data_IF_685684159883
#
_entry.id   IF_685684159883
#
_cell.length_a   1.000
_cell.length_b   1.000
_cell.length_c   1.000
_cell.angle_alpha   90.00
_cell.angle_beta   90.00
_cell.angle_gamma   90.00
#
_symmetry.space_group_name_H-M   'P 1'
#
loop_
_entity.id
_entity.type
_entity.pdbx_description
1 polymer ?
#
# COMPACT_ATOMS: atom_id res chain seq x y z
N UNK A 1 45.96 -10.72 20.72
CA UNK A 1 44.97 -12.27 20.29
C UNK A 1 43.88 -11.29 20.13
N UNK A 2 43.89 -10.40 18.37
CA UNK A 2 43.37 -11.29 17.32
C UNK A 2 41.66 -10.85 17.18
N UNK A 3 41.25 -10.32 15.91
CA UNK A 3 41.63 -9.56 14.83
C UNK A 3 40.32 -8.83 14.08
N UNK A 4 40.24 -7.68 13.77
CA UNK A 4 40.61 -7.45 12.27
C UNK A 4 39.08 -7.92 11.37
N UNK A 5 38.07 -7.26 11.37
CA UNK A 5 36.97 -7.67 10.59
C UNK A 5 36.63 -6.33 9.36
N UNK A 6 37.03 -5.18 9.54
CA UNK A 6 36.49 -4.53 8.56
C UNK A 6 37.12 -3.67 8.56
N UNK A 7 37.94 -3.87 7.37
CA UNK A 7 38.80 -2.99 6.17
C UNK A 7 39.02 -3.59 4.68
N UNK A 8 38.15 -3.66 3.61
CA UNK A 8 38.73 -3.47 2.32
C UNK A 8 38.17 -2.41 1.64
N UNK A 9 37.95 -1.35 2.07
CA UNK A 9 37.26 -0.35 1.19
C UNK A 9 37.96 1.11 1.02
N UNK A 10 38.98 0.83 1.70
CA UNK A 10 40.12 2.36 1.26
C UNK A 10 41.71 2.08 1.24
N UNK A 11 41.98 1.35 -0.39
CA UNK A 11 43.02 2.08 -1.17
C UNK A 11 42.74 1.30 -2.35
N UNK A 12 42.15 2.29 -3.00
CA UNK A 12 42.99 2.74 -4.84
C UNK A 12 42.52 4.19 -5.20
N UNK A 13 43.78 4.57 -4.16
CA UNK A 13 44.15 6.43 -4.62
C UNK A 13 44.16 6.50 -6.27
N UNK A 14 43.41 7.24 -6.44
CA UNK A 14 43.26 7.91 -7.72
C UNK A 14 43.63 9.16 -7.84
N UNK A 15 45.13 9.54 -8.80
CA UNK A 15 46.30 10.71 -8.28
C UNK A 15 45.71 12.06 -9.18
N UNK A 16 44.35 12.27 -9.34
CA UNK A 16 43.57 13.53 -10.09
C UNK A 16 42.66 13.93 -9.29
N UNK A 17 42.15 13.70 -8.11
CA UNK A 17 41.39 14.56 -7.30
C UNK A 17 41.98 15.01 -5.86
N UNK A 18 43.43 15.53 -6.01
CA UNK A 18 43.76 16.86 -4.48
C UNK A 18 44.07 17.71 -4.95
N UNK A 19 44.02 18.44 -5.75
CA UNK A 19 44.07 20.09 -6.11
C UNK A 19 42.94 20.66 -6.15
N UNK A 20 41.60 21.01 -5.60
CA UNK A 20 40.88 21.62 -5.98
C UNK A 20 39.35 21.89 -5.26
N UNK A 21 39.67 21.17 -4.28
CA UNK A 21 38.34 20.11 -3.74
C UNK A 21 37.96 21.06 -1.92
N UNK A 22 38.62 22.39 -1.62
CA UNK A 22 38.48 22.48 0.37
C UNK A 22 38.23 24.15 0.47
N UNK A 23 37.58 24.64 -0.44
CA UNK A 23 36.78 26.32 -0.27
C UNK A 23 35.23 26.41 -0.01
N UNK A 24 34.75 25.58 -1.58
CA UNK A 24 33.33 25.36 -1.43
C UNK A 24 32.63 24.50 -1.25
N UNK A 25 33.34 23.46 -0.16
CA UNK A 25 32.38 22.54 0.39
C UNK A 25 31.52 22.70 0.91
N UNK A 26 31.75 23.74 2.33
CA UNK A 26 30.39 24.18 3.29
C UNK A 26 29.43 24.91 2.70
N UNK A 27 29.81 25.40 1.51
CA UNK A 27 28.54 26.56 1.16
C UNK A 27 27.44 25.21 0.30
N UNK A 28 28.41 24.61 -0.46
CA UNK A 28 27.86 23.37 -1.01
C UNK A 28 26.54 22.49 0.18
N UNK A 29 27.34 21.92 1.33
CA UNK A 29 26.46 21.52 2.07
C UNK A 29 25.27 22.15 2.36
N UNK A 30 25.86 23.85 2.75
CA UNK A 30 24.98 24.50 3.15
C UNK A 30 23.46 24.59 2.23
N UNK A 31 23.83 24.47 1.02
CA UNK A 31 23.26 24.87 -0.24
C UNK A 31 22.11 23.44 -0.66
N UNK A 32 22.49 22.32 0.18
CA UNK A 32 22.24 20.91 0.10
C UNK A 32 21.20 20.81 1.24
N UNK A 33 21.49 21.40 2.56
CA UNK A 33 20.65 21.55 3.59
C UNK A 33 19.50 22.52 3.44
N UNK A 34 19.68 23.49 3.28
CA UNK A 34 18.79 24.82 2.27
C UNK A 34 17.89 23.46 1.42
N UNK A 35 18.36 22.96 0.70
CA UNK A 35 17.38 22.89 -0.48
C UNK A 35 16.43 21.14 0.04
N UNK A 36 17.47 20.43 0.93
CA UNK A 36 16.74 19.20 1.57
C UNK A 36 15.47 19.45 2.79
N UNK A 37 15.79 20.45 3.33
CA UNK A 37 14.91 21.44 4.35
C UNK A 37 13.82 21.94 3.73
N UNK A 38 13.57 22.57 2.23
CA UNK A 38 12.67 23.51 1.25
C UNK A 38 12.09 21.60 0.97
N UNK A 39 12.29 20.99 0.70
CA UNK A 39 11.45 19.10 0.36
C UNK A 39 11.06 18.48 1.48
N UNK A 40 11.60 18.92 2.19
CA UNK A 40 11.18 18.04 3.66
C UNK A 40 10.12 18.70 4.43
N UNK A 41 10.14 20.25 4.39
CA UNK A 41 8.95 20.87 4.51
C UNK A 41 8.17 20.92 3.35
N UNK A 42 7.72 20.69 2.27
CA UNK A 42 6.96 20.25 1.64
C UNK A 42 6.51 19.19 1.17
N UNK A 43 7.45 17.83 2.07
CA UNK A 43 6.86 16.88 1.96
C UNK A 43 6.41 16.08 3.39
N UNK A 44 6.22 17.10 4.32
CA UNK A 44 5.37 17.25 5.78
C UNK A 44 4.37 17.86 5.44
N UNK A 45 4.04 18.87 4.55
CA UNK A 45 2.51 19.53 4.19
C UNK A 45 1.73 18.05 3.40
N UNK A 46 2.19 17.47 2.63
CA UNK A 46 1.26 16.37 1.75
C UNK A 46 1.70 15.48 3.14
N UNK A 47 2.02 15.02 3.93
CA UNK A 47 1.90 13.78 4.88
C UNK A 47 1.07 14.15 5.49
N UNK A 48 0.26 12.96 5.68
CA UNK A 48 -0.78 13.43 7.05
C UNK A 48 -0.44 12.73 8.30
N UNK A 49 -0.48 13.79 9.71
CA UNK A 49 -0.46 14.00 10.68
C UNK A 49 -0.31 12.95 11.29
N UNK A 50 -1.36 11.62 11.22
CA UNK A 50 -1.51 10.68 11.59
C UNK A 50 -0.60 9.81 11.42
N UNK A 51 0.37 9.64 10.42
CA UNK A 51 1.58 9.07 9.64
C UNK A 51 2.79 9.53 10.36
N UNK A 52 2.75 10.79 11.18
CA UNK A 52 3.95 11.63 11.87
C UNK A 52 3.87 11.13 12.94
N UNK A 53 4.85 10.23 13.72
CA UNK A 53 5.25 9.93 15.11
C UNK A 53 6.36 10.79 15.42
N UNK A 54 6.72 11.38 16.61
CA UNK A 54 7.34 11.71 17.88
C UNK A 54 8.00 10.50 18.40
N UNK A 55 9.35 10.46 18.48
CA UNK A 55 10.20 9.41 19.27
C UNK A 55 11.30 10.27 20.19
N UNK A 56 11.57 10.21 20.99
CA UNK A 56 12.46 10.85 22.02
C UNK A 56 13.43 9.71 22.24
N UNK A 57 14.77 10.23 21.56
CA UNK A 57 15.94 9.31 21.79
C UNK A 57 16.41 9.12 23.55
N UNK A 58 17.47 8.31 23.66
CA UNK A 58 18.11 8.23 25.01
C UNK A 58 18.96 9.17 25.29
N UNK A 59 19.35 10.38 24.42
CA UNK A 59 20.10 11.49 25.01
C UNK A 59 19.37 12.91 24.95
N UNK A 60 17.50 12.96 24.98
CA UNK A 60 16.57 13.45 25.08
C UNK A 60 16.64 14.42 24.31
N UNK A 61 17.08 14.33 22.58
CA UNK A 61 16.65 14.55 21.11
C UNK A 61 15.38 14.25 20.76
N UNK A 62 14.18 14.57 20.29
CA UNK A 62 13.41 14.28 19.73
C UNK A 62 13.60 14.10 18.38
N UNK A 63 13.34 12.52 17.55
CA UNK A 63 13.18 12.92 16.15
C UNK A 63 11.83 12.50 15.37
N UNK A 64 11.33 12.57 14.31
CA UNK A 64 10.10 12.56 13.71
C UNK A 64 10.27 11.59 12.89
N UNK A 65 9.51 10.40 12.99
CA UNK A 65 9.60 9.00 12.49
C UNK A 65 7.79 8.89 11.68
N UNK A 66 8.37 8.54 10.26
CA UNK A 66 7.40 8.67 9.42
C UNK A 66 6.69 7.41 8.72
N UNK A 67 5.63 7.40 8.46
CA UNK A 67 4.62 6.57 7.92
C UNK A 67 4.69 5.21 8.91
N UNK A 68 4.20 3.64 8.88
CA UNK A 68 4.80 3.47 7.63
C UNK A 68 4.07 3.83 6.38
N UNK A 69 5.09 3.84 5.08
CA UNK A 69 4.95 3.71 4.02
C UNK A 69 5.08 2.98 2.59
N UNK A 70 3.40 2.18 2.69
CA UNK A 70 3.20 0.81 1.69
C UNK A 70 3.28 1.34 0.60
N UNK A 71 3.74 0.87 -0.80
CA UNK A 71 3.81 0.82 -2.16
C UNK A 71 4.13 -0.68 -2.95
N UNK A 72 3.05 -1.19 -3.16
CA UNK A 72 2.91 -2.27 -3.83
C UNK A 72 2.57 -2.82 -5.18
N UNK A 73 2.80 -3.24 -6.00
CA UNK A 73 2.04 -3.51 -7.67
C UNK A 73 2.50 -5.49 -7.68
N UNK A 74 0.93 -5.46 -7.70
CA UNK A 74 0.43 -7.09 -8.53
C UNK A 74 0.78 -7.18 -10.22
N UNK A 75 1.08 -7.96 -10.58
CA UNK A 75 1.02 -8.31 -12.35
C UNK A 75 0.24 -9.94 -12.29
N UNK A 76 -0.54 -9.79 -13.28
CA UNK A 76 -1.83 -11.20 -13.79
C UNK A 76 -1.29 -10.86 -14.96
N UNK A 77 -0.54 -11.55 -15.95
CA UNK A 77 -0.74 -12.53 -17.10
C UNK A 77 -1.89 -13.07 -17.68
N UNK A 78 -2.66 -12.07 -18.34
CA UNK A 78 -4.20 -12.89 -18.84
C UNK A 78 -4.02 -13.61 -20.13
N UNK A 79 -5.30 -14.88 -20.10
CA UNK A 79 -4.69 -15.71 -21.31
C UNK A 79 -4.76 -14.91 -22.59
N UNK A 80 -5.13 -13.40 -23.05
CA UNK A 80 -5.12 -12.71 -23.56
C UNK A 80 -3.30 -12.31 -23.92
N UNK A 81 -2.73 -12.53 -23.13
CA UNK A 81 -1.51 -11.93 -22.90
C UNK A 81 -1.10 -10.87 -22.73
N UNK A 82 -2.31 -9.79 -22.03
CA UNK A 82 -1.92 -8.44 -21.83
C UNK A 82 -1.64 -8.28 -20.22
N UNK A 83 -1.32 -8.28 -19.52
CA UNK A 83 -0.95 -7.44 -17.95
C UNK A 83 -1.60 -6.91 -17.65
N UNK A 84 -1.90 -7.47 -16.59
CA UNK A 84 -3.38 -6.46 -15.80
C UNK A 84 -2.38 -6.30 -14.60
N UNK A 85 -1.79 -5.03 -13.84
CA UNK A 85 -1.47 -4.14 -13.10
C UNK A 85 -2.05 -3.74 -11.92
N UNK A 86 -2.09 -4.17 -10.64
CA UNK A 86 -2.99 -4.46 -9.75
C UNK A 86 -2.14 -3.17 -8.49
N UNK A 87 -2.22 -1.87 -8.35
CA UNK A 87 -1.77 -1.21 -6.89
C UNK A 87 -2.22 -1.86 -5.78
N UNK A 88 -1.61 -1.90 -4.09
CA UNK A 88 -1.90 -1.45 -3.37
C UNK A 88 -0.67 -0.86 -2.06
N UNK A 89 -1.34 -0.82 -1.13
CA UNK A 89 -0.55 0.13 -0.14
C UNK A 89 -0.94 1.51 0.34
N UNK A 90 -1.06 2.55 1.15
CA UNK A 90 -1.05 3.72 1.45
C UNK A 90 -0.54 4.98 0.29
N UNK A 91 0.83 4.57 -0.51
CA UNK A 91 1.27 5.38 -1.52
C UNK A 91 0.82 5.44 -2.79
N UNK A 92 -0.27 6.29 -3.37
CA UNK A 92 -0.34 6.41 -4.59
C UNK A 92 0.35 7.09 -5.72
N UNK A 93 0.94 7.13 -6.54
CA UNK A 93 1.71 7.81 -7.68
C UNK A 93 1.17 7.70 -9.13
N UNK A 94 0.76 9.33 -9.07
CA UNK A 94 0.05 9.38 -10.29
C UNK A 94 1.02 10.44 -11.29
N UNK A 95 0.53 10.51 -12.56
CA UNK A 95 1.10 11.60 -13.52
C UNK A 95 0.35 13.02 -13.29
N UNK A 96 1.08 13.61 -13.09
CA UNK A 96 0.35 15.20 -12.75
C UNK A 96 1.14 15.98 -13.97
N UNK A 97 0.37 16.85 -14.15
CA UNK A 97 0.79 18.10 -15.12
C UNK A 97 2.29 18.74 -14.90
N UNK A 98 3.71 18.20 -15.41
CA UNK A 98 4.97 18.28 -15.04
C UNK A 98 5.73 17.88 -13.96
N UNK A 99 5.22 17.26 -13.28
CA UNK A 99 5.91 16.57 -11.89
C UNK A 99 4.89 15.14 -11.38
N UNK A 100 5.36 14.13 -10.88
CA UNK A 100 4.42 13.09 -10.47
C UNK A 100 4.14 13.34 -9.31
N UNK A 101 2.64 12.97 -9.19
CA UNK A 101 1.91 13.28 -7.86
C UNK A 101 1.97 12.29 -7.26
N UNK A 102 2.44 12.13 -5.70
CA UNK A 102 2.36 11.58 -4.87
C UNK A 102 1.68 11.60 -3.66
N UNK A 103 0.26 10.83 -3.51
CA UNK A 103 -0.68 11.06 -2.43
C UNK A 103 -0.73 10.13 -1.45
N UNK A 104 -0.46 10.43 -0.42
CA UNK A 104 -0.59 9.29 0.93
C UNK A 104 -1.69 9.55 1.62
N UNK A 105 -2.38 8.30 1.84
CA UNK A 105 -3.24 7.90 2.38
C UNK A 105 -3.39 7.75 3.95
N UNK A 106 -4.03 7.39 5.04
CA UNK A 106 -3.50 7.27 6.70
C UNK A 106 -3.90 5.84 6.10
N UNK A 107 -5.28 5.25 5.43
CA UNK A 107 -5.33 4.29 5.75
C UNK A 107 -5.00 3.35 4.33
N UNK A 108 -4.62 1.89 4.57
CA UNK A 108 -3.64 0.86 3.91
C UNK A 108 -4.97 -0.05 2.80
N UNK A 109 -4.28 0.38 2.11
CA UNK A 109 -5.45 -0.75 0.41
C UNK A 109 -4.52 -2.06 0.73
N UNK A 110 -5.43 -2.74 1.23
CA UNK A 110 -4.83 -4.71 1.06
C UNK A 110 -5.21 -4.97 0.03
N UNK A 111 -4.38 -6.11 -0.23
CA UNK A 111 -4.23 -7.08 -1.38
C UNK A 111 -5.53 -7.64 -1.43
N UNK A 112 -6.51 -7.67 -2.55
CA UNK A 112 -7.31 -8.25 -2.62
C UNK A 112 -7.46 -9.38 -3.55
N UNK A 113 -8.19 -10.28 -4.25
CA UNK A 113 -8.09 -11.56 -4.93
C UNK A 113 -9.70 -11.40 -5.23
N UNK A 114 -10.22 -11.76 -5.88
CA UNK A 114 -11.83 -11.88 -6.29
C UNK A 114 -11.97 -12.93 -7.37
N UNK A 115 -12.27 -14.06 -6.79
CA UNK A 115 -12.78 -15.57 -7.40
C UNK A 115 -14.01 -15.57 -8.01
N UNK A 116 -14.62 -16.18 -8.75
CA UNK A 116 -16.00 -16.25 -8.94
C UNK A 116 -16.26 -17.78 -9.30
N UNK A 117 -17.12 -18.45 -9.13
CA UNK A 117 -17.42 -19.89 -9.21
C UNK A 117 -18.97 -20.28 -9.47
N UNK A 118 -19.51 -20.99 -10.13
CA UNK A 118 -20.46 -21.86 -10.32
C UNK A 118 -21.60 -20.81 -9.51
N UNK A 119 -21.65 -20.54 -8.13
CA UNK A 119 -22.63 -20.69 -7.77
C UNK A 119 -22.56 -19.18 -6.22
N UNK A 120 -21.12 -18.91 -6.43
CA UNK A 120 -20.28 -18.16 -5.58
C UNK A 120 -19.29 -16.97 -5.80
N UNK A 121 -19.36 -16.19 -5.30
CA UNK A 121 -17.90 -15.55 -5.35
C UNK A 121 -17.22 -15.32 -4.01
N UNK A 122 -15.80 -15.45 -4.23
CA UNK A 122 -15.08 -15.77 -3.02
C UNK A 122 -13.95 -14.23 -3.05
N UNK A 123 -14.23 -13.55 -1.58
CA UNK A 123 -13.29 -12.37 -1.97
C UNK A 123 -11.97 -12.91 -0.55
N UNK A 124 -10.31 -13.33 -1.25
CA UNK A 124 -9.53 -13.30 -0.22
C UNK A 124 -8.61 -12.15 -0.08
N UNK A 125 -8.58 -11.22 0.72
CA UNK A 125 -7.97 -10.22 1.46
C UNK A 125 -6.51 -10.27 2.55
N UNK A 126 -5.83 -9.73 2.59
CA UNK A 126 -4.43 -9.79 3.22
C UNK A 126 -4.49 -8.38 3.85
N UNK A 127 -5.06 -8.50 5.57
CA UNK A 127 -5.09 -7.60 6.49
C UNK A 127 -4.25 -8.10 7.75
N UNK A 128 -2.58 -8.22 7.88
CA UNK A 128 -1.88 -8.66 8.40
C UNK A 128 -1.81 -8.20 9.87
N UNK A 129 -1.99 -8.63 11.02
CA UNK A 129 -1.33 -8.02 12.27
C UNK A 129 -3.13 -7.29 12.91
N UNK A 130 -4.26 -7.50 12.35
CA UNK A 130 -5.43 -7.05 13.38
C UNK A 130 -6.02 -8.00 13.79
N UNK A 131 -6.41 -7.88 14.42
CA UNK A 131 -7.54 -8.43 14.88
C UNK A 131 -8.52 -9.38 14.41
N UNK A 132 -9.57 -10.23 14.82
CA UNK A 132 -10.43 -10.53 14.13
C UNK A 132 -11.89 -9.40 14.03
N UNK A 133 -11.88 -8.73 15.44
CA UNK A 133 -12.79 -7.72 16.23
C UNK A 133 -12.77 -6.75 15.60
N UNK A 134 -11.64 -6.22 15.11
CA UNK A 134 -11.73 -4.97 14.34
C UNK A 134 -11.71 -5.17 13.07
N UNK A 135 -12.07 -5.84 12.66
CA UNK A 135 -12.39 -5.77 10.72
C UNK A 135 -13.95 -5.62 11.00
N UNK A 136 -14.29 -4.65 10.32
CA UNK A 136 -15.39 -4.79 9.75
C UNK A 136 -16.13 -4.80 8.55
N UNK A 137 -17.16 -6.26 8.02
CA UNK A 137 -17.48 -6.41 6.57
C UNK A 137 -18.31 -5.71 6.60
N UNK A 138 -19.00 -5.30 5.25
CA UNK A 138 -20.27 -4.92 4.90
C UNK A 138 -20.81 -4.75 2.99
N UNK A 139 -21.49 -5.76 3.37
CA UNK A 139 -21.86 -5.99 1.65
C UNK A 139 -22.96 -5.61 1.18
N UNK A 140 -23.08 -5.06 0.17
CA UNK A 140 -23.87 -5.07 -0.14
C UNK A 140 -24.36 -6.20 -2.07
N UNK A 141 -25.35 -6.02 -2.77
CA UNK A 141 -25.59 -7.01 -3.52
C UNK A 141 -24.33 -6.95 -4.80
N UNK A 142 -23.69 -6.16 -4.76
CA UNK A 142 -22.51 -5.49 -5.78
C UNK A 142 -21.13 -5.26 -5.38
N UNK A 143 -20.99 -5.07 -3.93
CA UNK A 143 -19.77 -4.85 -3.16
C UNK A 143 -19.55 -5.33 -2.10
N UNK A 144 -18.24 -5.44 -1.83
CA UNK A 144 -17.96 -5.78 -0.26
C UNK A 144 -16.69 -4.63 0.07
N UNK A 145 -17.22 -4.30 0.97
CA UNK A 145 -16.20 -3.42 2.03
C UNK A 145 -15.39 -4.03 2.98
N UNK A 146 -14.34 -3.75 3.33
CA UNK A 146 -12.85 -4.31 3.99
C UNK A 146 -13.03 -3.02 4.79
N UNK A 147 -12.78 -2.99 6.00
CA UNK A 147 -12.71 -1.97 6.85
C UNK A 147 -11.85 -2.18 8.54
N UNK A 148 -10.57 -1.29 8.42
CA UNK A 148 -9.88 -1.55 9.78
C UNK A 148 -9.58 -0.17 10.53
N UNK A 149 -10.07 0.40 11.64
CA UNK A 149 -10.04 1.38 12.13
C UNK A 149 -9.25 1.24 13.30
N UNK A 150 -7.95 1.10 13.91
CA UNK A 150 -7.07 0.96 14.90
C UNK A 150 -6.06 1.91 14.88
N UNK A 151 -5.45 2.12 16.14
CA UNK A 151 -4.26 2.89 16.11
C UNK A 151 -3.28 2.76 15.48
N UNK A 152 -2.91 1.35 15.84
CA UNK A 152 -1.95 0.59 14.99
C UNK A 152 -1.71 0.68 13.47
N UNK A 153 -3.00 0.12 12.99
CA UNK A 153 -3.66 -0.65 11.64
C UNK A 153 -4.86 0.09 10.97
N UNK A 154 -4.90 0.70 9.86
CA UNK A 154 -5.80 1.59 9.51
C UNK A 154 -5.86 0.78 7.97
N UNK A 155 -6.94 0.44 7.60
CA UNK A 155 -6.80 -0.51 5.90
C UNK A 155 -8.31 0.03 5.73
N UNK A 156 -8.91 0.03 4.28
CA UNK A 156 -9.79 0.65 3.80
C UNK A 156 -9.66 -0.22 2.06
N UNK A 157 -10.96 -0.46 1.71
CA UNK A 157 -10.71 -1.39 0.36
C UNK A 157 -12.10 -1.35 -0.06
N UNK A 158 -12.71 -1.15 -0.76
CA UNK A 158 -14.23 -1.72 -1.37
C UNK A 158 -13.81 -2.54 -2.97
N UNK A 159 -14.31 -3.57 -2.85
CA UNK A 159 -13.93 -3.91 -3.91
C UNK A 159 -15.36 -4.55 -4.50
N UNK A 160 -15.72 -4.20 -5.62
CA UNK A 160 -16.49 -4.27 -6.87
C UNK A 160 -16.50 -6.21 -7.13
N UNK A 161 -17.84 -6.33 -6.93
CA UNK A 161 -18.01 -7.57 -7.13
C UNK A 161 -18.54 -8.57 -8.48
N UNK A 162 -18.04 -9.18 -9.06
CA UNK A 162 -18.39 -9.42 -10.72
C UNK A 162 -20.02 -10.09 -10.97
N UNK A 163 -20.42 -10.29 -9.59
CA UNK A 163 -21.74 -11.19 -9.97
C UNK A 163 -22.82 -10.24 -9.18
N UNK A 164 -24.18 -10.41 -8.89
CA UNK A 164 -25.02 -10.29 -7.80
C UNK A 164 -25.23 -11.20 -6.94
N UNK A 165 -24.83 -10.82 -5.34
CA UNK A 165 -25.01 -11.66 -4.53
C UNK A 165 -26.01 -11.39 -3.42
N UNK A 166 -25.87 -12.49 -2.34
CA UNK A 166 -27.07 -12.28 -1.19
C UNK A 166 -25.73 -11.98 0.11
N UNK A 167 -25.82 -10.93 0.18
CA UNK A 167 -25.01 -11.08 1.76
C UNK A 167 -25.18 -11.19 2.70
N UNK A 168 -26.28 -11.71 3.13
CA UNK A 168 -27.42 -12.32 4.15
C UNK A 168 -26.78 -13.71 4.40
N UNK A 169 -26.27 -14.05 3.26
CA UNK A 169 -26.05 -15.87 3.41
C UNK A 169 -24.60 -15.75 3.63
N UNK A 170 -23.95 -14.39 3.27
CA UNK A 170 -22.32 -15.12 3.20
C UNK A 170 -21.37 -15.28 4.37
N UNK A 171 -20.56 -15.75 4.19
CA UNK A 171 -19.35 -16.53 5.61
C UNK A 171 -17.92 -15.88 5.23
N UNK A 172 -17.76 -16.12 6.15
CA UNK A 172 -16.73 -15.51 6.02
C UNK A 172 -15.15 -16.31 7.28
N UNK A 173 -14.12 -16.26 7.26
CA UNK A 173 -12.86 -16.88 7.86
C UNK A 173 -12.10 -15.93 8.00
N UNK A 174 -10.98 -15.80 9.08
CA UNK A 174 -9.72 -14.67 9.33
C UNK A 174 -8.81 -15.81 9.95
N UNK A 175 -7.78 -15.94 9.64
CA UNK A 175 -6.89 -16.82 10.13
C UNK A 175 -5.23 -16.42 9.23
N UNK A 176 -4.65 -16.08 10.67
CA UNK A 176 -3.09 -15.82 10.12
C UNK A 176 -2.90 -14.28 8.80
N UNK A 177 -3.62 -13.35 9.55
CA UNK A 177 -3.54 -12.10 8.90
C UNK A 177 -4.61 -12.18 7.13
N UNK A 178 -5.12 -13.70 6.92
CA UNK A 178 -5.72 -13.74 5.49
C UNK A 178 -7.08 -13.97 6.30
N UNK A 179 -8.04 -12.86 5.42
CA UNK A 179 -9.65 -12.75 5.21
C UNK A 179 -10.13 -13.54 4.16
N UNK A 180 -10.87 -14.35 4.70
CA UNK A 180 -12.00 -14.92 3.41
C UNK A 180 -12.92 -15.05 3.61
N UNK A 181 -13.87 -14.19 2.25
CA UNK A 181 -15.15 -14.22 2.63
C UNK A 181 -16.12 -14.40 1.19
N UNK A 182 -16.71 -15.47 1.56
CA UNK A 182 -17.46 -16.14 0.73
C UNK A 182 -19.36 -15.87 0.39
N UNK A 183 -19.66 -15.02 -0.68
CA UNK A 183 -20.85 -14.80 -0.87
C UNK A 183 -21.19 -15.26 -2.18
N UNK A 184 -22.43 -16.17 -1.46
CA UNK A 184 -23.76 -16.95 -2.55
C UNK A 184 -23.90 -15.95 -3.47
N UNK A 185 -24.04 -16.05 -4.91
CA UNK A 185 -24.53 -15.46 -5.61
C UNK A 185 -26.37 -15.29 -5.61
N UNK A 186 -26.93 -14.44 -5.95
CA UNK A 186 -28.29 -14.65 -6.14
C UNK A 186 -28.81 -15.04 -7.02
N UNK A 187 -29.98 -15.76 -7.01
CA UNK A 187 -30.80 -16.54 -8.03
C UNK A 187 -31.48 -15.63 -8.58
N UNK A 188 -30.89 -15.03 -9.83
CA UNK A 188 -31.84 -14.82 -10.68
C UNK A 188 -32.77 -15.18 -11.95
N UNK A 189 -33.69 -14.89 -11.27
CA UNK A 189 -35.31 -15.31 -11.95
C UNK A 189 -35.15 -14.59 -13.24
N UNK A 190 -35.14 -16.01 -13.86
CA UNK A 190 -34.95 -15.23 -15.92
C UNK A 190 -36.25 -14.38 -16.05
N UNK A 191 -35.54 -13.40 -16.63
CA UNK A 191 -35.86 -12.22 -17.33
C UNK A 191 -36.98 -12.03 -18.49
N UNK A 192 -36.68 -13.05 -18.81
CA UNK A 192 -37.32 -13.42 -20.33
C UNK A 192 -38.04 -14.62 -20.38
N UNK A 193 -38.71 -15.26 -21.57
CA UNK A 193 -39.42 -16.54 -22.03
C UNK A 193 -38.53 -16.96 -22.90
N UNK A 194 -38.40 -18.01 -23.35
CA UNK A 194 -37.70 -18.44 -24.96
C UNK A 194 -38.95 -18.78 -25.75
N UNK A 195 -38.00 -17.50 -26.83
CA UNK A 195 -38.87 -16.93 -27.74
C UNK A 195 -38.21 -18.09 -28.99
N UNK A 196 -39.60 -18.77 -29.82
CA UNK A 196 -39.58 -19.84 -30.49
C UNK A 196 -39.49 -19.25 -32.10
N UNK A 197 -38.42 -19.80 -32.96
CA UNK A 197 -38.26 -19.00 -34.34
C UNK A 197 -39.90 -20.75 -34.87
N UNK A 198 -40.05 -19.82 -35.98
CA UNK A 198 -41.19 -20.51 -36.92
C UNK A 198 -40.44 -20.38 -37.81
#
# INVERSE_FOLDING_TARGET
MSEDWWSPFRRRRWPFFRGWFFEDIDEFFKEIEEEMEREFRALSEMVPKELVRERTLPDGSKVKEWGPFVYGYSVTIGPDGKPQVRTFGNLKVGAGPGRPSIDFKVEREPIVDVMTTNGEVKVIAEVPGVEKEDIKLHGTETSLTISVDTPQRKYYKEVDLPAKVDPKKAKSSYRNGILEVTLPKKEEKPKGEPIKIE
#
